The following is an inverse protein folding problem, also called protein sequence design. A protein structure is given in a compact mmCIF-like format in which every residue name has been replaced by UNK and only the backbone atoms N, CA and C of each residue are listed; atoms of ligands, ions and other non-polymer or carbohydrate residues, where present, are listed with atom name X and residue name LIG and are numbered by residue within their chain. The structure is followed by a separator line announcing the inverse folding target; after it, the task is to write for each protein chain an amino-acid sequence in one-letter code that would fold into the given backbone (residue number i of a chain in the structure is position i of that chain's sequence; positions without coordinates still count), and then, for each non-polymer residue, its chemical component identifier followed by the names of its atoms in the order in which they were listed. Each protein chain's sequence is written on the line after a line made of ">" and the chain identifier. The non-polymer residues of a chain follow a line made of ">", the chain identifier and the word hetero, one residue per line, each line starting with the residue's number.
data_IF_340569739669
#
_entry.id   IF_340569739669
#
_cell.length_a   1.000
_cell.length_b   1.000
_cell.length_c   1.000
_cell.angle_alpha   90.00
_cell.angle_beta   90.00
_cell.angle_gamma   90.00
#
_symmetry.space_group_name_H-M   'P 1'
#
loop_
_entity.id
_entity.type
_entity.pdbx_description
1 polymer ?
#
# COMPACT_ATOMS: atom_id res chain seq x y z
N UNK A 1 -10.84 22.53 3.13
CA UNK A 1 -10.07 21.08 2.78
C UNK A 1 -10.47 20.64 1.44
N UNK A 2 -10.03 20.58 -0.02
CA UNK A 2 -10.38 20.29 -0.38
C UNK A 2 -10.04 18.66 -0.78
N UNK A 3 -10.80 17.61 -0.39
CA UNK A 3 -10.80 16.18 -0.67
C UNK A 3 -10.44 15.83 -1.58
N UNK A 4 -11.06 16.80 -2.94
CA UNK A 4 -11.15 16.05 -4.04
C UNK A 4 -10.14 16.36 -4.55
N UNK A 5 -9.16 16.93 -4.27
CA UNK A 5 -7.93 17.86 -5.24
C UNK A 5 -6.95 16.92 -4.56
N UNK A 6 -6.98 16.24 -3.19
CA UNK A 6 -6.07 15.14 -2.85
C UNK A 6 -6.72 13.82 -3.45
N UNK A 7 -7.39 13.62 -3.66
CA UNK A 7 -8.18 12.08 -4.06
C UNK A 7 -7.57 12.54 -5.67
N UNK A 8 -7.47 13.28 -6.63
CA UNK A 8 -7.09 12.67 -7.45
C UNK A 8 -5.32 13.02 -7.68
N UNK A 9 -5.03 13.89 -6.89
CA UNK A 9 -3.12 13.49 -7.03
C UNK A 9 -2.95 12.78 -6.48
N UNK A 10 -3.44 11.30 -5.47
CA UNK A 10 -3.38 10.42 -5.03
C UNK A 10 -3.32 9.08 -6.27
N UNK A 11 -4.55 9.33 -6.70
CA UNK A 11 -4.49 8.32 -8.00
C UNK A 11 -3.51 8.43 -8.68
N UNK A 12 -3.33 9.55 -9.10
CA UNK A 12 -1.84 9.17 -10.07
C UNK A 12 -0.58 8.82 -9.55
N UNK A 13 0.00 8.60 -8.30
CA UNK A 13 0.90 8.02 -7.88
C UNK A 13 0.12 6.53 -7.57
N UNK A 14 -0.82 6.28 -7.34
CA UNK A 14 -1.14 4.77 -7.03
C UNK A 14 -1.18 4.68 -8.22
N UNK A 15 -1.79 4.81 -9.72
CA UNK A 15 -1.41 4.27 -10.99
C UNK A 15 0.01 3.65 -11.18
N UNK A 16 0.98 4.61 -10.93
CA UNK A 16 2.12 4.54 -11.03
C UNK A 16 2.50 3.30 -9.78
N UNK A 17 2.14 2.98 -8.43
CA UNK A 17 2.84 2.03 -7.47
C UNK A 17 1.93 0.74 -8.44
N UNK A 18 0.83 1.06 -8.98
CA UNK A 18 0.25 -0.65 -9.97
C UNK A 18 0.64 -0.97 -10.98
N UNK A 19 1.45 0.38 -11.85
CA UNK A 19 2.21 -0.10 -12.67
C UNK A 19 3.61 -1.32 -12.05
N UNK A 20 4.38 -0.76 -11.47
CA UNK A 20 5.31 -1.21 -10.73
C UNK A 20 5.17 -2.59 -10.24
N UNK A 21 3.80 -2.75 -9.44
CA UNK A 21 3.38 -4.21 -9.29
C UNK A 21 3.08 -5.30 -10.04
N UNK A 22 2.64 -4.61 -11.57
CA UNK A 22 2.78 -5.49 -12.70
C UNK A 22 3.96 -6.08 -13.01
N UNK A 23 4.63 -5.09 -12.98
CA UNK A 23 6.28 -5.39 -13.55
C UNK A 23 6.94 -6.18 -12.01
N UNK A 24 6.54 -6.73 -11.03
CA UNK A 24 7.60 -7.14 -10.16
C UNK A 24 6.85 -8.54 -9.88
N UNK A 25 5.27 -8.62 -10.19
CA UNK A 25 4.68 -9.80 -9.95
C UNK A 25 5.24 -10.95 -10.43
N UNK A 26 5.30 -11.03 -11.87
CA UNK A 26 5.94 -12.16 -12.56
C UNK A 26 8.02 -12.58 -11.66
N UNK A 27 8.39 -11.63 -11.29
CA UNK A 27 9.53 -12.01 -10.38
C UNK A 27 9.33 -12.72 -9.10
N UNK A 28 7.75 -12.84 -8.06
CA UNK A 28 7.95 -13.37 -7.65
C UNK A 28 8.11 -14.85 -7.55
N UNK A 29 8.66 -15.49 -6.86
CA UNK A 29 9.10 -17.46 -6.81
C UNK A 29 8.46 -17.71 -5.62
N UNK A 30 7.97 -18.83 -5.73
CA UNK A 30 7.67 -19.20 -4.51
C UNK A 30 8.19 -19.46 -3.13
N UNK A 31 9.30 -19.45 -3.30
CA UNK A 31 10.19 -19.15 -1.82
C UNK A 31 10.06 -18.02 -1.21
N UNK A 32 9.50 -16.70 -1.92
CA UNK A 32 9.58 -15.45 -1.73
C UNK A 32 7.79 -14.83 -1.36
N UNK A 33 6.65 -16.30 -1.44
CA UNK A 33 5.44 -15.68 -0.31
C UNK A 33 5.88 -16.27 0.93
N UNK A 34 5.15 -16.30 1.47
CA UNK A 34 5.13 -16.37 2.94
C UNK A 34 3.27 -16.68 3.05
N UNK A 35 3.42 -17.30 4.44
CA UNK A 35 1.76 -17.56 4.56
C UNK A 35 1.30 -17.12 6.13
N UNK A 36 0.62 -16.13 5.63
CA UNK A 36 0.07 -15.46 6.91
C UNK A 36 -0.73 -15.98 7.67
N UNK A 37 -1.14 -15.30 8.83
CA UNK A 37 -2.56 -15.28 9.53
C UNK A 37 -4.12 -15.96 8.46
N UNK A 38 -4.70 -16.54 8.77
CA UNK A 38 -5.91 -16.85 8.07
C UNK A 38 -5.67 -17.19 6.94
N UNK A 39 -5.23 -18.29 6.41
CA UNK A 39 -4.32 -18.52 4.82
C UNK A 39 -4.11 -17.83 3.70
N UNK A 40 -3.96 -16.48 4.66
CA UNK A 40 -3.64 -15.56 3.62
C UNK A 40 -2.13 -15.57 3.11
N UNK A 41 -1.71 -15.43 1.39
CA UNK A 41 -0.09 -15.30 1.19
C UNK A 41 0.26 -13.39 1.35
N UNK A 42 1.08 -13.57 1.59
CA UNK A 42 2.19 -12.33 1.25
C UNK A 42 3.41 -12.39 0.56
N UNK A 43 3.78 -11.77 0.03
CA UNK A 43 4.90 -11.35 -1.09
C UNK A 43 5.71 -9.96 -0.38
N UNK A 44 6.90 -10.19 -1.00
CA UNK A 44 7.49 -8.96 -1.29
C UNK A 44 7.24 -7.40 -1.74
N UNK A 45 6.28 -7.82 -3.20
CA UNK A 45 5.37 -7.05 -3.38
C UNK A 45 4.39 -6.69 -2.87
N UNK A 46 3.85 -7.46 -1.90
CA UNK A 46 2.19 -6.46 -1.00
C UNK A 46 3.15 -5.75 0.19
N UNK A 47 4.21 -5.81 0.63
CA UNK A 47 4.57 -5.32 1.46
C UNK A 47 5.46 -3.90 0.41
N UNK A 48 6.24 -4.14 -0.35
CA UNK A 48 7.16 -2.58 -0.84
C UNK A 48 5.48 -1.76 -1.39
N UNK A 49 4.56 -2.82 -1.82
CA UNK A 49 3.64 -1.44 -2.78
C UNK A 49 2.65 -0.38 -1.48
N UNK A 50 3.23 -1.40 -0.07
CA UNK A 50 2.42 -0.41 1.20
C UNK A 50 3.14 0.67 1.52
N UNK A 51 4.54 0.23 1.71
CA UNK A 51 5.60 1.43 1.88
C UNK A 51 5.78 2.09 0.69
N UNK A 52 5.30 2.12 -0.22
CA UNK A 52 5.78 3.10 -1.53
C UNK A 52 3.97 4.17 -1.45
N UNK A 53 2.79 3.33 -1.08
CA UNK A 53 1.52 3.79 -1.18
C UNK A 53 1.73 4.67 0.03
N UNK A 54 2.00 4.70 0.95
CA UNK A 54 2.08 4.94 2.52
C UNK A 54 2.98 6.53 2.17
N UNK A 55 3.85 6.34 1.66
CA UNK A 55 5.41 7.17 1.52
C UNK A 55 4.76 8.57 0.42
N UNK A 56 4.42 7.88 -0.74
CA UNK A 56 3.55 8.85 -1.63
C UNK A 56 2.34 9.52 -1.09
N UNK A 57 0.85 8.68 0.13
CA UNK A 57 0.16 9.49 0.51
C UNK A 57 0.72 10.68 1.70
N UNK A 58 1.57 10.04 2.25
CA UNK A 58 2.11 10.78 3.43
C UNK A 58 3.11 12.59 2.83
N UNK A 59 3.70 12.28 1.34
CA UNK A 59 3.93 13.54 0.99
C UNK A 59 2.79 14.43 0.63
N UNK A 60 1.71 13.44 0.06
CA UNK A 60 0.85 14.38 -0.25
C UNK A 60 0.00 15.23 0.65
N UNK A 61 -0.05 14.62 1.83
CA UNK A 61 -0.52 14.80 3.27
C UNK A 61 0.20 14.93 4.60
N UNK A 62 1.46 15.71 5.18
CA UNK A 62 1.97 15.43 5.74
C UNK A 62 1.73 15.14 7.27
N UNK A 63 0.33 15.42 7.59
CA UNK A 63 -0.64 15.25 8.65
C UNK A 63 -1.65 13.81 9.08
N UNK A 64 -1.38 13.01 7.96
CA UNK A 64 -2.47 11.94 8.12
C UNK A 64 -1.53 10.41 8.57
N UNK A 65 -2.57 9.76 8.84
CA UNK A 65 -1.66 8.13 9.49
C UNK A 65 -2.47 7.31 8.49
N UNK A 66 -2.13 6.14 8.94
CA UNK A 66 -2.13 4.84 8.22
C UNK A 66 -2.78 3.68 9.22
N UNK A 67 -3.82 2.71 8.37
CA UNK A 67 -4.23 1.55 8.58
C UNK A 67 -4.12 0.86 7.67
N UNK A 68 -3.58 -0.20 7.75
CA UNK A 68 -2.28 -0.94 6.15
C UNK A 68 -2.45 -2.39 6.92
N UNK A 69 -3.00 -3.17 5.33
CA UNK A 69 -2.77 -4.60 5.94
C UNK A 69 -1.45 -5.73 5.93
N UNK A 70 0.17 -5.14 5.52
CA UNK A 70 1.10 -5.68 6.14
C UNK A 70 1.86 -5.02 6.88
N UNK A 71 1.09 -3.76 8.00
CA UNK A 71 1.85 -3.33 8.99
C UNK A 71 3.49 -3.21 8.83
N UNK A 72 3.72 -2.57 7.21
CA UNK A 72 4.88 -2.02 7.16
C UNK A 72 5.67 -0.50 7.11
N UNK A 73 4.32 0.26 7.88
CA UNK A 73 4.45 1.68 8.46
C UNK A 73 4.18 1.76 9.58
N UNK A 74 3.96 2.61 10.04
CA UNK A 74 3.40 2.88 11.68
C UNK A 74 1.71 3.29 11.31
N UNK A 75 1.08 2.89 12.43
CA UNK A 75 -0.25 2.54 12.60
C UNK A 75 -0.85 3.43 13.28
N UNK A 76 0.02 4.50 13.41
CA UNK A 76 -0.22 5.55 14.74
C UNK A 76 -1.74 6.36 14.20
N UNK A 77 -2.76 6.33 14.98
CA UNK A 77 -3.91 7.03 15.23
C UNK A 77 -3.76 8.98 14.57
N UNK A 78 -4.64 9.15 13.80
CA UNK A 78 -4.42 10.26 13.29
C UNK A 78 -5.93 10.87 13.36
N UNK A 79 -6.22 12.54 12.98
CA UNK A 79 -7.50 12.75 13.27
C UNK A 79 -7.94 12.24 11.83
N UNK A 80 -7.36 11.86 10.94
CA UNK A 80 -7.08 11.37 9.26
C UNK A 80 -6.02 10.60 9.27
N UNK A 81 -6.69 9.36 8.40
CA UNK A 81 -6.16 8.14 8.14
C UNK A 81 -6.21 8.08 6.65
N UNK A 82 -5.24 6.76 5.79
CA UNK A 82 -5.61 6.46 5.01
C UNK A 82 -5.27 4.83 5.32
N UNK A 83 -6.74 4.47 4.65
CA UNK A 83 -7.16 2.73 4.61
C UNK A 83 -6.27 2.48 3.40
N UNK A 84 -5.29 1.17 3.14
CA UNK A 84 -4.78 0.43 2.49
C UNK A 84 -4.92 -0.67 2.68
N UNK A 85 -5.23 -0.93 1.33
CA UNK A 85 -4.91 -2.38 1.21
C UNK A 85 -4.11 -2.38 0.07
N UNK A 86 -2.67 -3.37 0.44
CA UNK A 86 -1.51 -2.75 -0.54
C UNK A 86 -1.74 -3.13 -1.97
N UNK A 87 -2.58 -4.24 -2.20
CA UNK A 87 -2.54 -5.80 -3.12
C UNK A 87 -3.77 -6.59 -3.26
N UNK A 88 -4.79 -6.69 -3.51
CA UNK A 88 -6.08 -7.13 -3.28
C UNK A 88 -6.28 -8.40 -3.95
N UNK A 89 -6.20 -9.09 -3.70
CA UNK A 89 -6.44 -11.21 -4.49
C UNK A 89 -5.40 -11.99 -4.25
N UNK A 90 -4.56 -11.72 -3.48
CA UNK A 90 -3.00 -12.73 -3.08
C UNK A 90 -3.35 -14.40 -3.06
N UNK A 91 -4.54 -14.75 -3.74
CA UNK A 91 -4.23 -16.34 -3.77
C UNK A 91 -4.30 -17.09 -5.31
#
# INVERSE_FOLDING_TARGET
>A
MQLDVICRKAADGIRAIGQWQLAEQHKVRATDVELKDHNSLVSYVDRESERRLAEHLQRLWPGCGFLTEEETVDQRACDVRWIIDPLDGTT
#
